data_IF_402543386774
#
_entry.id   IF_402543386774
#
_cell.length_a   1.000
_cell.length_b   1.000
_cell.length_c   1.000
_cell.angle_alpha   90.00
_cell.angle_beta   90.00
_cell.angle_gamma   90.00
#
_symmetry.space_group_name_H-M   'P 1'
#
loop_
_entity.id
_entity.type
_entity.pdbx_description
1 polymer ?
#
# COMPACT_ATOMS: atom_id res chain seq x y z
N UNK A 1 6.86 -49.08 17.39
CA UNK A 1 6.97 -48.21 18.43
C UNK A 1 7.66 -46.71 17.58
N UNK A 2 6.52 -45.39 17.70
CA UNK A 2 6.93 -44.46 17.52
C UNK A 2 7.57 -43.39 19.18
N UNK A 3 9.58 -43.92 18.81
CA UNK A 3 10.12 -42.81 19.95
C UNK A 3 9.98 -41.48 19.58
N UNK A 4 9.53 -41.01 20.56
CA UNK A 4 8.94 -39.14 20.50
C UNK A 4 10.11 -38.97 21.46
N UNK A 5 11.14 -38.42 20.96
CA UNK A 5 12.48 -37.36 21.64
C UNK A 5 12.01 -36.47 22.56
N UNK A 6 12.79 -36.47 23.65
CA UNK A 6 12.44 -36.02 24.96
C UNK A 6 12.56 -33.83 24.40
N UNK A 7 12.74 -33.79 23.64
CA UNK A 7 12.55 -32.35 22.59
C UNK A 7 11.56 -32.07 21.38
N UNK A 8 10.77 -33.47 21.32
CA UNK A 8 9.53 -33.26 20.48
C UNK A 8 8.28 -32.09 20.84
N UNK A 9 8.03 -31.31 19.70
CA UNK A 9 7.69 -29.86 20.10
C UNK A 9 6.55 -30.29 19.37
N UNK A 10 5.08 -29.15 19.65
CA UNK A 10 4.33 -29.09 18.92
C UNK A 10 4.61 -28.12 17.54
N UNK A 11 4.53 -28.26 16.63
CA UNK A 11 4.48 -27.41 14.89
C UNK A 11 3.62 -25.77 15.39
N UNK A 12 2.46 -25.92 16.32
CA UNK A 12 1.57 -24.79 16.29
C UNK A 12 1.92 -24.27 17.42
N UNK A 13 1.95 -24.57 18.37
CA UNK A 13 2.31 -23.63 19.83
C UNK A 13 3.81 -23.61 19.99
N UNK A 14 4.53 -24.37 19.58
CA UNK A 14 6.41 -24.95 20.01
C UNK A 14 6.45 -25.21 21.01
N UNK A 15 5.02 -25.67 21.88
CA UNK A 15 5.61 -26.29 23.02
C UNK A 15 5.93 -27.94 23.50
N UNK A 16 6.77 -27.93 24.12
CA UNK A 16 7.39 -29.33 23.88
C UNK A 16 6.43 -30.38 24.66
N UNK A 17 6.30 -31.51 24.38
CA UNK A 17 5.09 -32.66 24.71
C UNK A 17 5.51 -32.80 26.09
N UNK A 18 4.45 -33.27 26.81
CA UNK A 18 4.47 -34.06 28.30
C UNK A 18 3.17 -34.56 28.94
N UNK A 19 3.65 -35.57 29.29
CA UNK A 19 2.47 -36.12 30.34
C UNK A 19 1.16 -35.87 30.10
N UNK A 20 0.98 -34.36 30.83
CA UNK A 20 -0.25 -34.04 31.13
C UNK A 20 -0.69 -32.98 30.13
N UNK A 21 -0.17 -32.02 29.91
CA UNK A 21 -0.59 -30.81 29.69
C UNK A 21 -0.52 -30.53 28.37
N UNK A 22 0.59 -30.92 27.53
CA UNK A 22 0.12 -31.13 26.30
C UNK A 22 0.77 -32.32 25.97
N UNK A 23 -0.31 -33.59 25.65
CA UNK A 23 -0.25 -34.42 25.27
C UNK A 23 -0.47 -34.62 23.29
N UNK A 24 0.68 -35.25 22.92
CA UNK A 24 0.79 -35.25 21.67
C UNK A 24 -0.59 -36.44 20.98
N UNK A 25 -1.46 -35.64 19.92
CA UNK A 25 -2.49 -36.06 19.69
C UNK A 25 -2.39 -36.60 17.82
N UNK A 26 -1.89 -37.35 17.34
CA UNK A 26 -2.26 -37.66 15.64
C UNK A 26 -3.63 -37.68 15.32
N UNK A 27 -3.59 -37.09 14.02
CA UNK A 27 -4.84 -36.94 12.93
C UNK A 27 -4.26 -37.48 11.82
N UNK A 28 -5.80 -37.60 10.87
CA UNK A 28 -5.91 -39.42 10.61
C UNK A 28 -4.58 -38.89 9.37
N UNK A 29 -3.74 -37.79 9.07
CA UNK A 29 -3.16 -37.67 7.58
C UNK A 29 -1.76 -37.79 8.68
N UNK A 30 -1.87 -38.60 9.92
CA UNK A 30 -0.18 -38.87 10.41
C UNK A 30 0.77 -37.70 11.33
N UNK A 31 0.06 -36.51 10.72
CA UNK A 31 0.88 -35.65 11.67
C UNK A 31 0.56 -35.03 13.27
N UNK A 32 1.62 -35.04 14.06
CA UNK A 32 0.75 -34.85 15.16
C UNK A 32 1.08 -33.25 15.60
N UNK A 33 0.17 -33.03 16.94
CA UNK A 33 -0.38 -31.61 17.17
C UNK A 33 -0.28 -32.27 19.36
N UNK A 34 -0.69 -31.05 19.53
CA UNK A 34 -1.05 -31.12 21.05
C UNK A 34 -3.02 -31.12 20.95
N UNK A 35 -3.46 -31.10 21.97
CA UNK A 35 -4.59 -31.46 21.97
C UNK A 35 -5.29 -30.14 22.05
N UNK A 36 -4.57 -28.97 22.52
CA UNK A 36 -5.28 -27.44 22.45
C UNK A 36 -4.94 -27.00 21.20
N UNK A 37 -4.35 -27.26 20.06
CA UNK A 37 -4.08 -26.82 19.30
C UNK A 37 -5.09 -27.45 17.82
N UNK A 38 -5.14 -28.42 18.31
CA UNK A 38 -6.40 -29.17 17.44
C UNK A 38 -7.99 -28.62 17.38
N UNK A 39 -7.96 -28.38 19.01
CA UNK A 39 -8.91 -27.56 19.22
C UNK A 39 -9.62 -26.12 18.60
N UNK A 40 -8.53 -25.64 18.72
CA UNK A 40 -8.60 -24.31 18.08
C UNK A 40 -8.30 -24.06 16.29
N UNK A 41 -8.03 -25.29 15.58
CA UNK A 41 -8.46 -25.31 14.06
C UNK A 41 -10.34 -25.00 13.80
N UNK A 42 -10.57 -24.18 13.57
CA UNK A 42 -11.75 -23.91 13.24
C UNK A 42 -11.98 -24.44 11.78
N UNK A 43 -11.57 -25.42 11.16
CA UNK A 43 -11.76 -25.83 9.69
C UNK A 43 -11.20 -27.18 9.67
N UNK A 44 -10.93 -27.87 10.69
CA UNK A 44 -10.18 -29.00 10.89
C UNK A 44 -9.36 -29.38 9.83
N UNK A 45 -8.11 -28.66 9.64
CA UNK A 45 -7.38 -28.53 8.52
C UNK A 45 -6.32 -29.30 8.91
N UNK A 46 -5.57 -29.93 8.45
CA UNK A 46 -3.49 -30.01 9.08
C UNK A 46 -3.31 -28.88 9.14
N UNK A 47 -2.66 -28.26 9.87
CA UNK A 47 -1.31 -26.88 9.58
C UNK A 47 -0.44 -27.15 8.28
N UNK A 48 -0.05 -28.47 8.57
CA UNK A 48 1.48 -28.84 7.74
C UNK A 48 0.86 -29.02 6.18
N UNK A 49 0.08 -30.18 5.98
CA UNK A 49 -0.59 -30.77 4.90
C UNK A 49 -1.69 -30.34 4.23
N UNK A 50 -2.48 -29.63 5.09
CA UNK A 50 -4.07 -29.13 4.27
C UNK A 50 -4.76 -30.05 4.05
N UNK A 51 -4.50 -31.34 4.47
CA UNK A 51 -5.58 -32.47 4.23
C UNK A 51 -6.71 -32.11 5.54
N UNK A 52 -8.02 -32.42 5.41
CA UNK A 52 -9.59 -32.29 6.11
C UNK A 52 -8.73 -33.68 6.99
N UNK A 53 -9.45 -33.34 8.39
CA UNK A 53 -9.68 -34.69 9.68
C UNK A 53 -11.14 -34.35 10.19
N UNK A 54 -11.08 -35.99 10.38
CA UNK A 54 -12.18 -35.85 11.26
C UNK A 54 -11.52 -35.79 12.93
N UNK A 55 -12.38 -34.41 13.92
CA UNK A 55 -12.25 -34.71 14.94
C UNK A 55 -12.22 -35.89 15.71
N UNK A 56 -13.10 -36.63 15.57
CA UNK A 56 -13.55 -37.93 15.98
C UNK A 56 -12.47 -39.33 15.51
N UNK A 57 -11.49 -38.71 14.94
CA UNK A 57 -10.16 -39.81 14.84
C UNK A 57 -9.48 -39.20 15.08
N UNK A 58 -8.87 -37.84 15.66
CA UNK A 58 -8.10 -37.57 16.21
C UNK A 58 -7.53 -38.41 18.11
N UNK A 59 -6.18 -39.51 17.59
CA UNK A 59 -5.84 -40.04 18.36
C UNK A 59 -4.92 -39.94 19.73
N UNK A 60 -5.12 -39.84 20.52
CA UNK A 60 -3.91 -39.65 21.86
C UNK A 60 -2.72 -40.33 21.74
N UNK A 61 -1.72 -40.25 21.14
CA UNK A 61 -0.88 -40.83 21.80
C UNK A 61 -0.03 -41.46 23.20
N UNK A 62 0.30 -42.27 23.29
CA UNK A 62 0.96 -42.36 24.48
C UNK A 62 2.29 -42.39 24.33
N UNK A 63 3.39 -41.82 25.23
CA UNK A 63 4.65 -41.69 24.78
C UNK A 63 5.47 -42.50 26.27
N UNK A 64 5.93 -43.60 25.87
CA UNK A 64 6.26 -44.52 27.27
C UNK A 64 7.74 -43.42 27.12
N UNK A 65 8.19 -43.08 28.30
CA UNK A 65 9.30 -42.07 28.42
C UNK A 65 9.80 -42.85 29.59
N UNK A 66 11.03 -43.54 29.48
CA UNK A 66 11.87 -44.44 30.67
C UNK A 66 11.68 -43.28 31.82
N UNK A 67 10.95 -43.95 32.77
CA UNK A 67 11.12 -43.20 33.87
C UNK A 67 12.47 -43.14 34.96
N UNK A 68 13.73 -43.38 34.35
CA UNK A 68 14.98 -43.68 34.96
C UNK A 68 15.41 -41.90 34.46
N UNK A 69 14.71 -40.92 33.90
CA UNK A 69 14.92 -39.29 34.12
C UNK A 69 13.50 -39.16 34.91
N UNK A 70 13.91 -38.91 35.95
CA UNK A 70 13.37 -38.15 36.98
C UNK A 70 12.86 -36.73 36.68
N UNK A 71 12.37 -36.27 36.35
CA UNK A 71 11.17 -35.39 36.29
C UNK A 71 11.82 -34.49 38.00
N UNK A 72 12.49 -33.52 38.35
CA UNK A 72 12.36 -32.55 39.30
C UNK A 72 11.88 -30.97 39.29
N UNK A 73 10.54 -31.75 38.88
CA UNK A 73 9.41 -30.15 39.30
C UNK A 73 9.91 -29.58 40.93
N UNK A 74 11.17 -28.99 40.95
CA UNK A 74 11.20 -27.81 42.28
C UNK A 74 11.90 -26.55 41.24
N UNK A 75 11.04 -25.87 41.77
CA UNK A 75 11.05 -24.68 41.26
C UNK A 75 12.50 -24.18 41.78
N UNK A 76 13.56 -24.11 40.99
CA UNK A 76 15.16 -23.49 40.97
C UNK A 76 15.58 -23.67 39.50
N UNK A 77 16.59 -22.75 38.91
CA UNK A 77 16.48 -22.67 37.77
C UNK A 77 18.10 -23.93 37.69
N UNK A 78 17.58 -25.81 37.86
CA UNK A 78 18.74 -26.37 37.60
C UNK A 78 19.32 -26.88 36.74
N UNK A 79 20.54 -26.11 36.22
CA UNK A 79 21.35 -26.67 34.83
C UNK A 79 21.55 -27.82 34.46
N UNK A 80 21.26 -28.19 33.70
CA UNK A 80 21.68 -29.87 33.08
C UNK A 80 22.60 -29.79 33.20
N UNK A 81 23.46 -30.98 33.50
CA UNK A 81 24.91 -31.35 33.29
C UNK A 81 24.93 -31.86 31.49
N UNK A 82 24.78 -30.80 31.06
CA UNK A 82 25.62 -30.54 29.45
C UNK A 82 26.80 -30.14 30.23
N UNK A 83 28.28 -30.22 29.65
CA UNK A 83 29.33 -29.49 29.47
C UNK A 83 28.85 -27.88 28.83
N UNK A 84 28.01 -27.31 29.36
CA UNK A 84 27.79 -25.87 28.79
C UNK A 84 29.30 -25.15 28.72
N UNK A 85 29.56 -25.10 26.96
CA UNK A 85 30.61 -24.60 27.20
C UNK A 85 30.82 -22.94 27.24
N UNK A 86 31.84 -22.76 28.18
CA UNK A 86 31.37 -21.16 29.20
C UNK A 86 31.39 -20.59 28.18
N UNK A 87 29.74 -19.57 28.21
CA UNK A 87 29.41 -18.89 27.71
C UNK A 87 30.19 -17.58 27.33
N UNK A 88 31.18 -17.66 26.32
CA UNK A 88 32.18 -16.52 26.30
C UNK A 88 31.56 -15.31 26.57
N UNK A 89 31.90 -14.82 27.66
CA UNK A 89 31.54 -13.12 28.31
C UNK A 89 30.59 -12.00 27.15
N UNK A 90 32.11 -12.41 26.16
CA UNK A 90 31.41 -11.41 24.52
C UNK A 90 30.65 -11.94 23.63
N UNK A 91 30.07 -13.12 23.67
CA UNK A 91 28.92 -13.74 23.58
C UNK A 91 27.77 -13.32 23.79
N UNK A 92 27.96 -13.03 25.59
CA UNK A 92 26.86 -12.60 26.09
C UNK A 92 26.31 -10.94 25.73
N UNK A 93 27.47 -10.25 26.01
CA UNK A 93 27.41 -9.00 25.73
C UNK A 93 26.88 -8.73 24.03
N UNK A 94 27.04 -9.24 23.42
CA UNK A 94 26.81 -9.34 21.59
C UNK A 94 25.59 -9.36 21.76
N UNK A 95 25.07 -10.64 22.39
CA UNK A 95 23.03 -11.32 22.60
C UNK A 95 22.21 -10.29 23.01
N UNK A 96 22.90 -9.68 24.05
CA UNK A 96 22.04 -8.50 25.20
C UNK A 96 21.72 -6.98 24.14
N UNK A 97 23.34 -6.77 23.43
CA UNK A 97 22.88 -5.61 22.66
C UNK A 97 22.17 -5.92 21.38
N UNK A 98 22.39 -7.42 20.53
CA UNK A 98 21.32 -6.94 19.71
C UNK A 98 19.66 -6.86 19.71
N UNK A 99 19.50 -8.14 21.27
CA UNK A 99 18.30 -8.60 21.99
C UNK A 99 17.71 -6.63 22.17
N UNK A 100 18.36 -5.51 22.76
CA UNK A 100 18.23 -4.55 22.98
C UNK A 100 18.01 -3.68 21.81
N UNK A 101 18.75 -3.77 20.73
CA UNK A 101 18.47 -3.28 19.24
C UNK A 101 17.01 -3.66 18.16
N UNK A 102 16.75 -5.12 18.66
CA UNK A 102 15.76 -5.64 17.99
C UNK A 102 14.04 -5.45 19.04
N UNK A 103 14.14 -5.21 20.25
CA UNK A 103 13.45 -4.49 20.95
C UNK A 103 12.81 -3.18 20.68
N UNK A 104 14.15 -2.13 20.90
CA UNK A 104 14.07 -0.85 21.19
C UNK A 104 13.79 0.06 20.13
N UNK A 105 14.20 -0.75 18.84
CA UNK A 105 15.24 -0.42 17.91
C UNK A 105 16.26 0.59 17.85
N UNK A 106 16.85 1.03 16.41
CA UNK A 106 18.06 1.93 16.61
C UNK A 106 18.65 2.41 15.38
N UNK A 107 19.16 3.28 15.39
CA UNK A 107 19.58 3.88 14.25
C UNK A 107 20.22 2.73 13.53
N UNK A 108 20.30 3.11 12.20
CA UNK A 108 21.40 2.02 11.06
C UNK A 108 23.06 2.40 11.35
N UNK A 109 23.54 3.37 11.92
CA UNK A 109 24.35 3.46 12.48
C UNK A 109 25.35 2.38 13.14
N UNK A 110 24.13 2.30 14.56
CA UNK A 110 24.20 1.23 15.65
C UNK A 110 24.17 0.23 15.42
N UNK A 111 23.12 -0.40 14.64
CA UNK A 111 23.07 -1.37 13.89
C UNK A 111 24.35 -1.86 12.88
N UNK A 112 24.82 -1.44 12.12
CA UNK A 112 26.43 -1.66 11.30
C UNK A 112 27.33 -1.89 12.44
N UNK A 113 27.57 -0.92 13.52
CA UNK A 113 28.20 -0.97 14.62
C UNK A 113 28.70 -2.29 15.22
N UNK A 114 27.50 -2.58 15.55
CA UNK A 114 27.13 -4.50 16.28
C UNK A 114 27.21 -5.30 15.33
N UNK A 115 27.07 -5.35 14.31
CA UNK A 115 27.36 -6.07 12.92
C UNK A 115 28.58 -6.38 12.92
N UNK A 116 29.69 -4.96 12.95
CA UNK A 116 31.21 -5.30 12.74
C UNK A 116 31.91 -5.68 14.01
N UNK A 117 30.82 -5.54 15.15
CA UNK A 117 31.72 -6.54 16.17
C UNK A 117 31.54 -7.44 16.54
N UNK A 118 30.55 -7.78 16.09
CA UNK A 118 30.29 -9.58 15.67
C UNK A 118 30.90 -10.02 14.72
N UNK A 119 31.00 -9.52 13.82
CA UNK A 119 32.24 -10.27 12.59
C UNK A 119 33.45 -9.92 13.24
N UNK A 120 33.88 -9.05 14.45
CA UNK A 120 35.12 -9.18 14.59
C UNK A 120 35.46 -10.43 15.50
N UNK A 121 34.11 -10.43 16.30
CA UNK A 121 34.22 -11.59 17.40
C UNK A 121 34.33 -13.14 17.09
N UNK A 122 33.92 -13.47 15.33
CA UNK A 122 33.60 -14.68 14.76
C UNK A 122 34.92 -15.03 14.06
N UNK A 123 35.85 -13.95 13.73
CA UNK A 123 37.22 -13.98 13.35
C UNK A 123 38.13 -14.65 14.10
N UNK A 124 37.85 -14.18 15.50
CA UNK A 124 38.53 -14.67 16.66
C UNK A 124 38.47 -16.33 17.16
N UNK A 125 37.25 -16.42 17.04
CA UNK A 125 36.87 -17.72 17.88
C UNK A 125 36.16 -19.40 16.73
N UNK A 126 36.70 -18.77 15.34
CA UNK A 126 36.55 -20.00 15.03
C UNK A 126 34.58 -20.89 14.63
N UNK A 127 34.54 -21.96 13.61
CA UNK A 127 33.25 -22.06 12.61
C UNK A 127 32.66 -22.69 13.98
N UNK A 128 32.88 -22.95 15.39
CA UNK A 128 31.95 -23.48 16.41
C UNK A 128 30.86 -22.22 16.73
N UNK A 129 29.66 -23.38 16.84
CA UNK A 129 27.96 -22.39 16.40
C UNK A 129 27.80 -22.05 17.64
N UNK A 130 28.10 -20.59 17.03
CA UNK A 130 27.58 -19.81 18.40
C UNK A 130 25.86 -18.86 18.34
N UNK A 131 25.11 -19.07 18.95
CA UNK A 131 24.26 -17.47 18.74
C UNK A 131 23.63 -16.34 17.73
N UNK A 132 25.33 -16.74 18.52
CA UNK A 132 25.62 -14.64 17.84
C UNK A 132 25.49 -14.65 16.27
N UNK A 133 25.91 -15.96 16.03
CA UNK A 133 26.45 -15.78 14.27
C UNK A 133 24.64 -15.58 13.23
N UNK A 134 23.83 -16.49 14.11
CA UNK A 134 22.15 -15.94 13.62
C UNK A 134 21.63 -15.04 14.19
N UNK A 135 22.01 -14.58 15.12
CA UNK A 135 21.33 -12.92 14.98
C UNK A 135 21.88 -12.27 14.58
N UNK A 136 23.16 -12.29 14.46
CA UNK A 136 23.89 -10.96 13.15
C UNK A 136 23.44 -11.00 11.57
N UNK A 137 23.36 -12.31 11.33
CA UNK A 137 22.51 -12.64 9.88
C UNK A 137 21.03 -11.62 9.81
N UNK A 138 20.70 -12.23 10.87
CA UNK A 138 19.21 -11.53 11.22
C UNK A 138 19.24 -9.65 11.47
N UNK A 139 20.04 -9.43 12.13
CA UNK A 139 20.15 -8.11 12.18
C UNK A 139 21.27 -7.29 10.98
N UNK A 140 21.76 -7.99 9.96
CA UNK A 140 22.47 -7.13 8.63
C UNK A 140 20.61 -7.41 7.81
N UNK A 141 19.82 -8.36 7.43
CA UNK A 141 19.18 -8.05 6.92
C UNK A 141 18.06 -7.05 7.44
N UNK A 142 17.70 -6.79 8.71
CA UNK A 142 16.64 -5.70 9.22
C UNK A 142 17.75 -4.72 9.33
N UNK A 143 19.20 -4.40 8.66
CA UNK A 143 19.65 -3.56 8.42
C UNK A 143 19.47 -2.87 6.91
N UNK A 144 19.60 -4.03 6.56
CA UNK A 144 19.32 -4.24 4.65
C UNK A 144 17.61 -3.48 4.28
N UNK A 145 16.52 -4.58 5.27
CA UNK A 145 15.17 -4.06 4.83
C UNK A 145 14.90 -2.44 5.28
N UNK A 146 15.70 -2.05 6.52
CA UNK A 146 15.56 -0.74 6.67
C UNK A 146 16.21 0.56 5.68
N UNK A 147 17.25 -0.04 5.26
CA UNK A 147 17.65 1.03 4.34
C UNK A 147 17.25 0.91 2.56
N UNK A 148 16.04 -0.25 2.40
CA UNK A 148 14.95 -0.57 1.39
C UNK A 148 13.83 0.32 1.61
N UNK A 149 13.85 0.41 3.18
CA UNK A 149 12.66 1.27 3.73
C UNK A 149 12.60 2.89 3.43
N UNK A 150 14.09 3.24 3.78
CA UNK A 150 14.40 4.46 3.48
C UNK A 150 14.53 4.87 1.66
N UNK A 151 14.95 4.19 1.32
CA UNK A 151 14.66 4.61 -0.41
C UNK A 151 13.58 4.65 -0.82
N UNK A 152 12.74 3.36 -0.52
CA UNK A 152 11.47 3.62 -1.13
C UNK A 152 10.65 4.84 -0.59
N UNK A 153 11.25 5.38 0.88
CA UNK A 153 10.18 6.60 1.21
C UNK A 153 10.58 7.69 0.64
N UNK A 154 12.07 7.93 0.05
CA UNK A 154 12.84 9.02 -0.44
C UNK A 154 12.10 9.05 -2.27
N UNK A 155 11.87 7.92 -2.59
CA UNK A 155 11.13 7.84 -3.93
C UNK A 155 9.87 8.39 -4.07
N UNK A 156 9.71 7.54 -3.02
CA UNK A 156 7.85 8.13 -2.86
C UNK A 156 7.17 9.62 -2.63
N UNK A 157 8.27 10.13 -1.93
CA UNK A 157 8.65 11.66 -1.53
C UNK A 157 9.10 12.63 -2.65
N UNK A 158 9.77 11.98 -3.56
CA UNK A 158 9.72 12.24 -4.77
C UNK A 158 8.69 12.52 -6.12
N UNK A 159 8.11 11.23 -6.20
CA UNK A 159 6.95 11.25 -6.87
C UNK A 159 6.11 11.85 -6.27
N UNK A 160 5.82 12.19 -4.76
CA UNK A 160 4.87 13.01 -4.88
C UNK A 160 5.21 14.76 -5.12
N UNK A 161 6.45 14.52 -4.47
CA UNK A 161 6.42 16.16 -5.67
C UNK A 161 6.14 16.90 -6.59
N UNK A 162 6.64 15.78 -7.71
CA UNK A 162 6.57 15.69 -9.23
C UNK A 162 4.96 15.12 -9.05
N UNK A 163 4.20 15.02 -8.62
CA UNK A 163 2.63 14.84 -8.89
C UNK A 163 2.09 16.13 -8.90
N UNK A 164 2.54 17.05 -7.37
CA UNK A 164 1.95 18.04 -7.02
C UNK A 164 2.42 19.06 -7.99
N UNK A 165 3.64 19.30 -8.38
CA UNK A 165 4.15 19.93 -9.77
C UNK A 165 3.14 20.01 -10.74
N UNK A 166 3.15 18.61 -11.39
CA UNK A 166 1.79 18.18 -11.91
C UNK A 166 0.64 19.44 -12.37
N UNK A 167 0.19 19.07 -11.26
CA UNK A 167 -1.13 19.69 -11.20
C UNK A 167 -1.21 20.95 -10.49
N UNK A 168 -0.02 21.59 -9.83
CA UNK A 168 0.21 22.86 -10.06
C UNK A 168 -0.19 23.00 -11.81
N UNK A 169 0.56 22.97 -12.43
CA UNK A 169 0.71 23.29 -13.73
C UNK A 169 -0.44 23.33 -14.50
N UNK A 170 -1.02 21.92 -14.14
CA UNK A 170 -2.67 22.14 -14.90
C UNK A 170 -3.43 22.65 -14.39
N UNK A 171 -3.51 23.12 -13.42
CA UNK A 171 -4.09 24.16 -12.40
C UNK A 171 -4.17 25.33 -13.26
N UNK A 172 -2.62 25.70 -13.28
CA UNK A 172 -2.24 27.21 -14.19
C UNK A 172 -3.10 27.26 -15.41
N UNK A 173 -2.28 25.97 -16.20
CA UNK A 173 -3.32 25.99 -18.05
C UNK A 173 -4.64 26.13 -17.43
N UNK A 174 -5.20 25.45 -16.72
CA UNK A 174 -6.89 25.42 -16.89
C UNK A 174 -7.67 27.01 -16.47
N UNK A 175 -6.75 27.57 -15.62
CA UNK A 175 -7.17 28.93 -15.42
C UNK A 175 -6.82 30.35 -16.46
N UNK A 176 -5.97 29.57 -17.52
CA UNK A 176 -5.33 30.35 -18.82
C UNK A 176 -6.39 30.08 -19.79
N UNK A 177 -6.50 28.76 -19.85
CA UNK A 177 -7.30 28.64 -20.98
C UNK A 177 -8.84 29.15 -20.32
N UNK A 178 -9.17 28.72 -19.52
CA UNK A 178 -10.77 29.44 -18.69
C UNK A 178 -10.69 31.37 -19.26
N UNK A 179 -9.63 31.73 -18.66
CA UNK A 179 -9.75 33.26 -18.94
C UNK A 179 -9.65 33.43 -20.44
N UNK A 180 -8.65 32.92 -21.36
CA UNK A 180 -8.81 33.53 -22.62
C UNK A 180 -10.52 32.65 -23.40
N UNK A 181 -10.94 31.89 -22.72
CA UNK A 181 -12.78 31.55 -22.91
C UNK A 181 -13.51 32.49 -22.96
N UNK A 182 -13.26 32.96 -21.10
CA UNK A 182 -14.32 34.37 -21.04
C UNK A 182 -13.96 35.08 -21.91
N UNK A 183 -12.86 36.02 -22.10
CA UNK A 183 -12.30 37.11 -23.05
C UNK A 183 -13.00 36.85 -24.71
N UNK A 184 -12.91 35.62 -24.99
CA UNK A 184 -13.29 35.39 -26.17
C UNK A 184 -14.89 35.38 -26.30
N UNK A 185 -15.74 35.02 -25.00
CA UNK A 185 -17.20 35.12 -25.27
C UNK A 185 -17.26 36.55 -24.83
N UNK A 186 -16.57 37.32 -24.26
CA UNK A 186 -17.00 38.72 -24.31
C UNK A 186 -16.74 39.16 -26.00
N UNK A 187 -15.92 39.18 -26.58
CA UNK A 187 -15.41 39.73 -27.71
C UNK A 187 -16.57 39.84 -28.56
N UNK A 188 -16.76 37.98 -28.68
CA UNK A 188 -18.31 37.41 -29.64
C UNK A 188 -19.77 38.02 -29.66
N UNK A 189 -19.75 38.54 -28.07
CA UNK A 189 -21.07 39.28 -27.58
C UNK A 189 -20.81 40.54 -27.96
N UNK A 190 -19.92 41.38 -28.12
CA UNK A 190 -19.46 42.29 -28.58
C UNK A 190 -19.57 42.63 -29.91
N UNK A 191 -18.73 41.65 -30.65
CA UNK A 191 -19.37 42.07 -32.44
C UNK A 191 -20.63 41.50 -32.72
N UNK A 192 -21.20 40.68 -32.22
CA UNK A 192 -22.60 40.35 -32.15
C UNK A 192 -23.93 41.27 -31.94
N UNK A 193 -23.40 42.14 -30.65
CA UNK A 193 -24.14 43.60 -30.19
C UNK A 193 -24.01 44.54 -31.49
N UNK A 194 -22.97 44.77 -31.84
CA UNK A 194 -22.21 45.59 -33.12
C UNK A 194 -22.81 45.00 -34.39
N UNK A 195 -22.54 43.92 -34.63
CA UNK A 195 -23.99 43.83 -35.56
C UNK A 195 -25.24 44.17 -35.44
N UNK A 196 -26.04 43.94 -34.60
CA UNK A 196 -27.09 44.12 -34.48
C UNK A 196 -27.51 45.51 -34.54
N UNK A 197 -27.13 46.40 -34.03
CA UNK A 197 -26.49 47.98 -33.98
C UNK A 197 -26.79 48.09 -35.20
N UNK A 198 -25.78 47.41 -36.36
CA UNK A 198 -25.83 48.03 -37.84
C UNK A 198 -26.40 47.86 -39.03
N UNK A 199 -27.33 46.68 -38.50
CA UNK A 199 -28.65 45.82 -38.86
C UNK A 199 -29.73 47.22 -38.91
N UNK A 200 -29.91 47.09 -37.20
CA UNK A 200 -31.18 48.22 -37.48
C UNK A 200 -30.47 49.75 -37.84
N UNK A 201 -29.29 50.29 -37.55
CA UNK A 201 -29.33 51.11 -38.63
C UNK A 201 -29.38 51.32 -40.03
N UNK A 202 -28.92 50.10 -40.68
CA UNK A 202 -29.49 49.81 -42.16
C UNK A 202 -30.72 49.50 -42.06
N UNK A 203 -31.63 49.12 -41.77
CA UNK A 203 -33.36 48.93 -41.66
C UNK A 203 -34.11 50.30 -41.64
N UNK A 204 -33.39 51.24 -40.65
CA UNK A 204 -34.04 52.44 -40.01
C UNK A 204 -33.62 53.34 -41.44
N UNK A 205 -32.66 53.76 -42.06
CA UNK A 205 -32.49 54.58 -43.05
C UNK A 205 -32.84 53.72 -44.48
N UNK A 206 -33.52 52.01 -44.53
CA UNK A 206 -34.03 52.01 -45.84
C UNK A 206 -35.93 52.38 -45.43
N UNK A 207 -35.56 52.43 -44.33
CA UNK A 207 -37.29 52.91 -44.10
C UNK A 207 -37.43 54.52 -44.70
N UNK A 208 -36.44 55.47 -43.88
CA UNK A 208 -36.39 56.35 -44.20
C UNK A 208 -36.69 56.96 -45.82
N UNK A 209 -35.98 56.07 -46.41
CA UNK A 209 -35.47 56.18 -48.06
C UNK A 209 -37.15 56.32 -48.59
N UNK A 210 -37.45 54.76 -47.81
CA UNK A 210 -38.69 54.23 -48.64
C UNK A 210 -39.84 55.18 -48.36
N UNK A 211 -39.59 55.78 -47.21
CA UNK A 211 -40.89 57.22 -46.82
C UNK A 211 -40.82 57.80 -48.12
N UNK A 212 -39.50 58.23 -47.87
CA UNK A 212 -39.27 59.53 -48.83
C UNK A 212 -39.52 59.52 -50.38
N UNK A 213 -39.21 57.62 -50.40
CA UNK A 213 -40.06 57.49 -52.17
C UNK A 213 -41.26 57.73 -52.21
N UNK A 214 -42.20 56.81 -51.31
CA UNK A 214 -43.73 56.85 -51.13
C UNK A 214 -43.93 57.81 -51.09
N UNK A 215 -43.63 59.22 -50.55
CA UNK A 215 -44.17 60.67 -50.72
C UNK A 215 -44.00 60.94 -51.92
N UNK A 216 -42.62 61.00 -52.59
CA UNK A 216 -42.87 61.86 -53.60
C UNK A 216 -43.57 60.91 -54.82
N UNK A 217 -43.52 59.89 -55.05
CA UNK A 217 -44.89 59.08 -55.61
C UNK A 217 -46.12 59.62 -55.74
N UNK A 218 -46.80 59.80 -54.29
CA UNK A 218 -47.64 60.33 -54.00
C UNK A 218 -48.10 61.90 -54.63
N UNK A 219 -47.00 62.52 -54.26
CA UNK A 219 -46.87 64.08 -54.79
C UNK A 219 -46.93 64.19 -56.16
N UNK A 220 -46.43 63.17 -56.78
CA UNK A 220 -46.35 63.36 -58.59
C UNK A 220 -48.05 62.94 -58.67
N UNK A 221 -48.30 61.64 -58.18
CA UNK A 221 -49.76 61.76 -58.48
C UNK A 221 -50.58 61.93 -58.25
N UNK A 222 -50.25 63.42 -57.41
CA UNK A 222 -51.33 64.31 -57.25
C UNK A 222 -51.36 65.58 -57.82
N UNK A 223 -49.74 66.02 -58.41
CA UNK A 223 -49.54 67.17 -59.11
C UNK A 223 -50.09 66.99 -60.71
N UNK A 224 -49.63 65.44 -61.16
CA UNK A 224 -50.12 65.21 -62.17
C UNK A 224 -51.45 63.78 -62.43
N UNK A 225 -52.74 64.01 -62.07
CA UNK A 225 -53.67 63.31 -62.22
C UNK A 225 -53.79 62.65 -63.71
N UNK A 226 -53.66 63.16 -64.46
CA UNK A 226 -54.14 62.81 -65.74
C UNK A 226 -52.96 62.40 -66.85
N UNK A 227 -51.60 61.68 -66.32
CA UNK A 227 -50.76 61.36 -67.00
C UNK A 227 -50.94 59.33 -67.11
N UNK A 228 -51.38 59.03 -65.78
CA UNK A 228 -51.57 57.62 -65.49
C UNK A 228 -52.48 56.84 -66.41
N UNK A 229 -53.47 57.16 -67.31
CA UNK A 229 -54.32 56.85 -68.27
C UNK A 229 -53.46 56.18 -69.51
N UNK A 230 -52.96 55.65 -69.98
CA UNK A 230 -51.96 55.34 -71.17
C UNK A 230 -51.92 53.63 -70.61
N UNK A 231 -52.48 53.38 -71.75
CA UNK A 231 -52.69 51.66 -71.56
C UNK A 231 -51.59 50.80 -72.19
N UNK A 232 -50.81 50.47 -70.78
CA UNK A 232 -49.71 49.57 -71.63
C UNK A 232 -50.62 48.31 -72.15
N UNK A 233 -50.52 48.34 -73.62
CA UNK A 233 -51.30 47.21 -74.55
C UNK A 233 -49.41 46.50 -75.05
N UNK A 234 -49.28 45.47 -74.21
CA UNK A 234 -48.45 44.74 -74.88
C UNK A 234 -49.07 43.75 -75.31
N UNK A 235 -47.84 43.79 -76.77
CA UNK A 235 -47.75 42.75 -78.18
C UNK A 235 -46.79 42.11 -77.88
#
# INVERSE_FOLDING_TARGET
>A
MLVVGPNSTCDVCLECYTNGVNIPHAISCGHVFCQKCLEHLVQNKCPLCRIHFDPLEVRRLHVDRDPNVKATIEEEPAQCPFPTPVADEEAQRLLNEITRIVKEGAKINEIRRVIDECRTYYKSQGDQYTPVRVSCLLLHNLAESQRKLSLQAEDLKALRAERDDIHEHLTAELETVKRDFEQLQRTSQEEREALLVKEKCLRDRYDEMNQSWLWFVSFIAGVYPKILTLPLTVK
#
